data_IF_347998352082
#
_entry.id   IF_347998352082
#
_cell.length_a   1.000
_cell.length_b   1.000
_cell.length_c   1.000
_cell.angle_alpha   90.00
_cell.angle_beta   90.00
_cell.angle_gamma   90.00
#
_symmetry.space_group_name_H-M   'P 1'
#
loop_
_entity.id
_entity.type
_entity.pdbx_description
1 polymer ?
#
# COMPACT_ATOMS: atom_id res chain seq x y z
N UNK A 1 6.06 17.19 22.30
CA UNK A 1 5.50 15.83 21.94
C UNK A 1 4.15 16.47 22.20
N UNK A 2 3.01 16.52 21.32
CA UNK A 2 1.93 16.46 21.53
C UNK A 2 1.20 15.15 21.50
N UNK A 3 0.32 15.14 22.92
CA UNK A 3 -0.31 13.78 23.41
C UNK A 3 -1.75 13.78 23.06
N UNK A 4 -2.54 13.15 21.75
CA UNK A 4 -4.13 12.90 21.32
C UNK A 4 -4.38 12.87 22.49
N UNK A 5 -5.69 12.94 22.70
CA UNK A 5 -6.54 12.67 23.82
C UNK A 5 -8.02 11.89 23.28
N UNK A 6 -8.34 10.75 24.28
CA UNK A 6 -9.50 9.41 23.35
C UNK A 6 -10.45 10.88 23.33
N UNK A 7 -10.85 10.20 21.62
CA UNK A 7 -12.08 11.06 20.93
C UNK A 7 -11.29 12.38 20.33
N UNK A 8 -10.70 12.79 19.99
CA UNK A 8 -10.52 13.89 19.18
C UNK A 8 -10.02 13.51 17.56
N UNK A 9 -10.53 14.23 16.80
CA UNK A 9 -10.47 14.27 15.41
C UNK A 9 -9.64 14.82 14.77
N UNK A 10 -8.58 14.48 14.04
CA UNK A 10 -7.41 15.82 13.28
C UNK A 10 -7.55 15.75 12.09
N UNK A 11 -7.28 16.26 10.93
CA UNK A 11 -7.18 16.92 9.79
C UNK A 11 -5.40 16.45 9.52
N UNK A 12 -5.42 15.02 9.06
CA UNK A 12 -3.78 14.89 8.58
C UNK A 12 -3.11 15.56 7.42
N UNK A 13 -2.08 16.59 7.27
CA UNK A 13 -1.38 16.95 6.37
C UNK A 13 -0.03 16.28 5.54
N UNK A 14 0.37 15.56 6.07
CA UNK A 14 1.49 14.78 5.51
C UNK A 14 1.34 13.70 6.47
N UNK A 15 2.19 12.80 5.72
CA UNK A 15 3.06 11.58 6.23
C UNK A 15 4.25 11.20 5.77
N UNK A 16 5.32 10.85 7.38
CA UNK A 16 6.81 10.40 7.13
C UNK A 16 6.99 9.60 7.38
N UNK A 17 7.41 8.29 7.14
CA UNK A 17 7.90 7.15 7.17
C UNK A 17 8.77 6.73 6.98
N UNK A 18 9.57 6.34 8.02
CA UNK A 18 10.95 5.65 8.05
C UNK A 18 11.35 4.98 8.85
N UNK A 19 12.96 4.83 9.51
CA UNK A 19 13.56 3.81 10.55
C UNK A 19 12.89 3.93 11.42
N UNK A 20 12.35 4.87 12.16
CA UNK A 20 12.02 5.49 13.26
C UNK A 20 10.50 5.54 13.43
N UNK A 21 9.62 4.62 12.25
CA UNK A 21 8.35 4.10 12.17
C UNK A 21 7.68 5.17 11.25
N UNK A 22 6.44 5.12 11.02
CA UNK A 22 5.37 5.92 10.48
C UNK A 22 4.90 7.23 11.37
N UNK A 23 5.11 8.47 10.85
CA UNK A 23 4.66 9.57 11.26
C UNK A 23 3.54 10.23 10.67
N UNK A 24 2.18 10.87 11.48
CA UNK A 24 1.07 12.02 10.68
C UNK A 24 1.22 13.32 11.33
N UNK A 25 1.30 14.09 10.40
CA UNK A 25 1.47 15.95 10.52
C UNK A 25 -0.18 16.32 10.87
N UNK A 26 -0.16 16.59 12.18
CA UNK A 26 -1.41 17.52 12.56
C UNK A 26 -1.90 18.77 12.35
N UNK A 27 -0.47 19.30 11.56
CA UNK A 27 -0.16 21.07 11.22
C UNK A 27 1.23 21.52 11.59
N UNK A 28 1.72 21.91 10.75
CA UNK A 28 3.17 22.94 11.17
C UNK A 28 4.08 21.73 11.69
N UNK A 29 4.52 22.23 12.75
CA UNK A 29 5.75 21.09 13.30
C UNK A 29 5.21 20.39 13.94
N UNK A 30 3.72 19.82 13.89
CA UNK A 30 3.45 18.90 14.94
C UNK A 30 3.07 17.55 14.47
N UNK A 31 4.05 16.26 14.77
CA UNK A 31 3.96 15.22 14.34
C UNK A 31 3.68 13.94 15.33
N UNK A 32 2.89 13.28 15.16
CA UNK A 32 2.74 11.91 16.33
C UNK A 32 2.57 10.77 15.05
N UNK A 33 3.84 9.98 15.92
CA UNK A 33 3.80 8.61 15.52
C UNK A 33 2.42 7.85 15.35
N UNK A 34 2.44 7.23 14.30
CA UNK A 34 1.21 6.22 13.79
C UNK A 34 1.31 5.21 14.45
N UNK A 35 0.40 5.12 15.67
CA UNK A 35 -0.01 3.52 16.48
C UNK A 35 -1.73 3.00 15.96
N UNK A 36 -1.83 1.96 14.96
CA UNK A 36 -2.79 1.28 14.79
C UNK A 36 -3.68 1.07 15.85
N UNK A 37 -3.01 0.47 17.63
CA UNK A 37 -4.11 0.45 18.43
C UNK A 37 -5.13 1.43 19.07
N UNK A 38 -3.94 2.45 18.56
CA UNK A 38 -5.18 3.86 19.30
C UNK A 38 -5.44 4.41 18.40
N UNK A 39 -4.94 4.38 16.92
CA UNK A 39 -5.11 6.08 15.98
C UNK A 39 -6.10 5.15 14.64
N UNK A 40 -7.40 5.18 15.07
CA UNK A 40 -8.14 5.56 13.87
C UNK A 40 -7.85 6.61 12.54
N UNK A 41 -6.75 6.64 11.71
CA UNK A 41 -6.55 7.00 10.97
C UNK A 41 -6.98 6.72 9.30
N UNK A 42 -8.30 7.91 9.09
CA UNK A 42 -8.81 7.49 7.92
C UNK A 42 -8.35 8.84 7.27
N UNK A 43 -7.91 8.37 6.03
CA UNK A 43 -6.68 8.85 4.65
C UNK A 43 -7.77 9.59 4.05
N UNK A 44 -9.36 9.62 4.52
CA UNK A 44 -10.20 10.20 3.64
C UNK A 44 -10.53 8.71 2.16
N UNK A 45 -11.40 8.33 1.99
CA UNK A 45 -11.25 7.56 1.03
C UNK A 45 -10.57 7.31 -0.56
N UNK A 46 -9.67 6.46 0.04
CA UNK A 46 -8.26 5.83 -0.53
C UNK A 46 -9.58 4.89 -0.73
N UNK A 47 -10.39 4.77 -2.01
CA UNK A 47 -11.25 3.52 -2.67
C UNK A 47 -10.47 2.54 -1.88
N UNK A 48 -9.95 1.36 -0.94
CA UNK A 48 -10.36 -0.17 -1.30
C UNK A 48 -11.37 0.22 -2.40
N UNK A 49 -11.05 -0.09 -3.88
CA UNK A 49 -11.90 -0.65 -4.52
C UNK A 49 -12.27 -1.90 -4.32
N UNK A 50 -13.47 -2.54 -3.71
CA UNK A 50 -13.63 -3.50 -3.18
C UNK A 50 -14.08 -4.16 -4.54
N UNK A 51 -14.51 -3.67 -5.72
CA UNK A 51 -14.15 -3.36 -6.92
C UNK A 51 -13.12 -4.03 -7.86
N UNK A 52 -11.87 -4.50 -6.82
CA UNK A 52 -10.89 -4.97 -7.24
C UNK A 52 -10.68 -6.31 -6.61
N UNK A 53 -10.92 -6.69 -5.54
CA UNK A 53 -11.13 -7.87 -4.87
C UNK A 53 -11.45 -9.52 -6.05
N UNK A 54 -10.73 -10.02 -5.52
CA UNK A 54 -11.11 -11.17 -6.45
C UNK A 54 -10.50 -11.41 -8.42
N UNK A 55 -10.49 -10.05 -8.76
CA UNK A 55 -10.01 -9.79 -10.20
C UNK A 55 -8.66 -9.90 -10.49
N UNK A 56 -8.11 -9.58 -11.88
CA UNK A 56 -6.48 -10.16 -11.97
C UNK A 56 -5.79 -8.69 -12.44
N UNK A 57 -4.76 -8.56 -11.43
CA UNK A 57 -3.77 -7.31 -11.98
C UNK A 57 -3.07 -8.22 -13.07
N UNK A 58 -2.81 -7.48 -14.32
CA UNK A 58 -1.85 -8.15 -15.14
C UNK A 58 -0.90 -7.19 -15.61
N UNK A 59 0.51 -7.45 -16.01
CA UNK A 59 1.30 -6.67 -16.38
C UNK A 59 1.33 -6.35 -17.55
N UNK A 60 1.39 -4.70 -18.16
CA UNK A 60 1.37 -4.08 -19.08
C UNK A 60 2.77 -4.65 -19.80
N UNK A 61 3.81 -4.50 -19.27
CA UNK A 61 5.42 -4.51 -19.58
C UNK A 61 5.67 -5.79 -19.14
N UNK A 62 7.06 -6.67 -19.64
CA UNK A 62 8.16 -7.36 -19.59
C UNK A 62 8.58 -7.04 -18.10
N UNK A 63 8.97 -8.45 -17.37
CA UNK A 63 9.88 -8.11 -16.20
C UNK A 63 9.64 -7.06 -15.46
N UNK A 64 7.94 -7.05 -15.18
CA UNK A 64 7.76 -6.30 -14.20
C UNK A 64 7.53 -6.80 -12.32
N UNK A 65 8.67 -6.05 -11.52
CA UNK A 65 9.25 -6.32 -10.27
C UNK A 65 7.87 -6.87 -9.38
N UNK A 66 7.59 -7.91 -8.97
CA UNK A 66 6.84 -8.36 -7.32
C UNK A 66 7.77 -8.60 -6.48
N UNK A 67 6.98 -8.21 -4.83
CA UNK A 67 7.77 -8.54 -3.72
C UNK A 67 7.27 -9.54 -2.94
N UNK A 68 7.97 -9.88 -2.11
CA UNK A 68 7.27 -10.93 -0.79
C UNK A 68 6.52 -9.80 0.55
N UNK A 69 6.74 -8.45 0.58
CA UNK A 69 6.19 -7.47 1.15
C UNK A 69 5.72 -6.51 0.75
N UNK A 70 4.70 -5.93 1.27
CA UNK A 70 4.30 -4.46 0.79
C UNK A 70 5.50 -3.92 0.75
N UNK A 71 6.31 -3.33 -0.17
CA UNK A 71 7.72 -2.45 0.19
C UNK A 71 8.15 -2.23 -1.39
N UNK A 72 8.64 -1.21 -1.34
CA UNK A 72 9.32 -0.48 -2.79
C UNK A 72 10.72 -1.11 -2.37
N UNK A 73 11.33 -1.65 -1.43
CA UNK A 73 12.46 -2.15 -0.98
C UNK A 73 13.24 -3.37 -1.58
N UNK A 74 13.91 -2.66 -2.93
CA UNK A 74 14.41 -3.97 -3.54
C UNK A 74 14.96 -5.42 -2.71
N UNK A 75 15.10 -5.14 -1.49
CA UNK A 75 15.77 -6.29 -0.94
C UNK A 75 14.83 -7.57 -0.56
N UNK A 76 13.40 -7.29 -0.67
CA UNK A 76 12.54 -8.02 -0.89
C UNK A 76 11.45 -8.67 -1.89
N UNK A 77 12.58 -8.13 -3.48
CA UNK A 77 11.95 -8.23 -4.31
C UNK A 77 11.67 -9.72 -4.52
N UNK A 78 11.29 -10.68 -4.95
CA UNK A 78 10.37 -12.12 -5.25
C UNK A 78 10.75 -12.79 -6.49
N UNK A 79 10.66 -11.94 -7.86
CA UNK A 79 10.99 -12.09 -8.66
C UNK A 79 10.36 -10.78 -10.05
N UNK A 80 10.12 -11.17 -11.44
CA UNK A 80 9.32 -10.37 -12.55
C UNK A 80 8.36 -11.51 -12.79
N UNK A 81 7.32 -10.47 -13.41
CA UNK A 81 6.11 -11.28 -14.14
C UNK A 81 6.34 -10.54 -15.12
N UNK A 82 6.00 -11.41 -16.50
CA UNK A 82 5.97 -10.97 -17.82
C UNK A 82 4.15 -10.48 -18.52
N UNK A 83 4.72 -9.49 -19.62
CA UNK A 83 3.48 -8.63 -19.73
C UNK A 83 2.63 -9.79 -20.28
N UNK A 84 0.89 -9.54 -19.72
CA UNK A 84 -0.08 -10.62 -19.86
C UNK A 84 -0.40 -11.38 -18.92
N UNK A 85 0.57 -11.83 -17.95
CA UNK A 85 0.93 -12.29 -16.77
C UNK A 85 0.35 -11.68 -15.75
N UNK A 86 -0.34 -12.47 -14.65
CA UNK A 86 -0.64 -11.64 -13.59
C UNK A 86 -1.04 -12.57 -12.37
N UNK A 87 -1.57 -11.94 -11.06
CA UNK A 87 -2.27 -12.61 -9.97
C UNK A 87 -3.69 -12.14 -9.90
N UNK A 88 -3.95 -12.83 -8.73
CA UNK A 88 -5.71 -12.80 -8.34
C UNK A 88 -5.26 -11.90 -6.87
N UNK A 89 -6.10 -10.97 -7.34
CA UNK A 89 -5.78 -9.39 -5.88
C UNK A 89 -6.66 -10.40 -4.99
N UNK A 90 -6.45 -9.84 -3.94
CA UNK A 90 -6.62 -9.92 -2.37
C UNK A 90 -7.09 -8.34 -1.55
N UNK A 91 -6.27 -7.62 -1.72
CA UNK A 91 -6.57 -6.28 -1.52
C UNK A 91 -5.11 -5.58 -2.04
N UNK A 92 -5.99 -4.16 -1.86
CA UNK A 92 -4.94 -2.75 -1.94
C UNK A 92 -4.44 -2.37 -0.74
N UNK A 93 -3.23 -1.86 -1.31
CA UNK A 93 -1.97 -1.92 0.05
C UNK A 93 -1.95 -0.51 0.08
N UNK A 94 -1.65 0.17 0.26
CA UNK A 94 -0.73 2.23 0.41
C UNK A 94 0.34 1.66 0.87
N UNK A 95 1.47 2.20 0.11
CA UNK A 95 2.86 1.96 0.43
C UNK A 95 3.55 3.29 0.02
N UNK A 96 3.50 4.22 1.16
CA UNK A 96 4.13 5.32 1.09
C UNK A 96 3.48 5.99 -0.13
N UNK A 97 2.23 6.01 -0.36
CA UNK A 97 1.36 7.12 -1.52
C UNK A 97 1.59 6.34 -2.84
N UNK A 98 2.45 5.26 -2.70
CA UNK A 98 2.80 4.63 -4.12
C UNK A 98 1.74 3.34 -3.86
N UNK A 99 0.78 3.03 -3.98
CA UNK A 99 0.06 1.67 -4.04
C UNK A 99 0.39 0.61 -4.57
N UNK A 100 0.05 -0.88 -4.10
CA UNK A 100 0.35 -1.65 -4.69
C UNK A 100 -0.80 -2.75 -4.54
N UNK A 101 -0.64 -3.98 -4.74
CA UNK A 101 -1.75 -4.91 -5.06
C UNK A 101 -1.33 -6.30 -3.69
N UNK A 102 -1.67 -6.30 -2.90
CA UNK A 102 -1.80 -7.87 -2.01
C UNK A 102 -2.79 -8.89 -3.12
N UNK A 103 -1.81 -9.70 -3.79
CA UNK A 103 -1.59 -10.67 -5.16
C UNK A 103 -1.67 -12.35 -5.07
N UNK A 104 -2.44 -12.76 -4.84
CA UNK A 104 -1.81 -14.49 -4.87
C UNK A 104 -1.99 -15.38 -6.33
N UNK A 105 -0.89 -16.32 -6.74
CA UNK A 105 -0.70 -16.88 -7.97
C UNK A 105 -1.53 -18.38 -7.91
N UNK A 106 -1.70 -18.58 -8.99
CA UNK A 106 -2.47 -20.01 -9.19
C UNK A 106 -2.14 -21.14 -7.81
N UNK A 107 -0.58 -20.83 -7.70
CA UNK A 107 -0.42 -22.53 -5.99
C UNK A 107 -0.32 -21.12 -4.90
N UNK A 108 -1.24 -20.51 -4.71
CA UNK A 108 -1.90 -19.67 -3.14
C UNK A 108 -0.66 -19.28 -3.15
N UNK A 109 0.28 -18.64 -3.51
CA UNK A 109 1.80 -17.99 -2.67
C UNK A 109 1.37 -16.41 -2.77
N UNK A 110 1.02 -15.72 -1.92
CA UNK A 110 0.98 -13.80 -2.07
C UNK A 110 2.21 -12.97 -2.49
N UNK A 111 1.86 -12.64 -2.89
CA UNK A 111 3.38 -11.64 -3.69
C UNK A 111 2.59 -9.88 -3.54
N UNK A 112 3.30 -8.92 -3.42
CA UNK A 112 2.87 -7.45 -3.39
C UNK A 112 3.08 -6.70 -5.16
N UNK A 113 2.68 -6.06 -5.69
CA UNK A 113 2.93 -5.69 -6.78
C UNK A 113 2.58 -4.48 -7.50
N UNK A 114 2.96 -3.43 -8.17
CA UNK A 114 2.09 -2.00 -8.44
C UNK A 114 0.97 -1.95 -8.74
N UNK A 115 0.31 -1.45 -8.08
CA UNK A 115 -0.99 -0.87 -8.82
C UNK A 115 -1.55 0.31 -9.60
N UNK A 116 -0.19 1.07 -10.34
CA UNK A 116 0.02 2.07 -10.69
C UNK A 116 -0.66 1.12 -12.23
N UNK A 117 -1.63 2.28 -12.78
CA UNK A 117 -1.93 1.84 -14.22
C UNK A 117 -1.21 1.75 -15.52
N UNK A 118 -0.21 2.89 -15.24
CA UNK A 118 0.98 3.12 -15.92
C UNK A 118 1.35 1.46 -16.20
N UNK A 119 1.93 0.79 -15.40
CA UNK A 119 2.04 -0.80 -15.18
C UNK A 119 1.62 -2.19 -15.35
N UNK A 120 0.35 -1.78 -14.75
CA UNK A 120 -0.75 -2.77 -14.73
C UNK A 120 -1.93 -2.16 -15.45
N UNK A 121 -2.83 -3.32 -15.64
CA UNK A 121 -4.25 -3.16 -15.62
C UNK A 121 -5.31 -4.17 -14.97
N UNK A 122 -6.12 -3.70 -14.00
CA UNK A 122 -7.20 -5.02 -14.00
C UNK A 122 -8.04 -5.32 -14.22
N UNK A 123 -8.34 -6.71 -14.72
CA UNK A 123 -9.56 -7.42 -15.29
C UNK A 123 -10.33 -8.37 -14.41
#
# INVERSE_FOLDING_TARGET
MRKLKKGEAYKVFAESNGPNGNWLNLGGEQWVKYDSSYIHYNKGNVSVNNNVLGKRVVSKVNDLNFYTKATWNRSYLAGTVDAGLGFTIDAKVDVNGYPQYKAHNSKGHTYYITASPTYVNVK
#
